data_IF_397046586953
#
_entry.id   IF_397046586953
#
_cell.length_a   1.000
_cell.length_b   1.000
_cell.length_c   1.000
_cell.angle_alpha   90.00
_cell.angle_beta   90.00
_cell.angle_gamma   90.00
#
_symmetry.space_group_name_H-M   'P 1'
#
loop_
_entity.id
_entity.type
_entity.pdbx_description
1 polymer ?
#
# COMPACT_ATOMS: atom_id res chain seq x y z
N UNK A 1 0.71 14.36 30.70
CA UNK A 1 0.26 12.74 30.09
C UNK A 1 -0.69 12.98 30.06
N UNK A 2 -0.99 12.41 28.60
CA UNK A 2 -2.14 12.03 28.10
C UNK A 2 -2.11 9.96 28.04
N UNK A 3 -2.79 9.20 28.12
CA UNK A 3 -2.88 7.58 27.75
C UNK A 3 -4.27 7.42 27.68
N UNK A 4 -4.44 7.05 26.50
CA UNK A 4 -5.24 6.10 26.10
C UNK A 4 -5.61 5.14 25.59
N UNK A 5 -6.02 3.92 26.15
CA UNK A 5 -6.36 2.33 25.85
C UNK A 5 -7.62 2.51 25.62
N UNK A 6 -7.02 1.92 24.69
CA UNK A 6 -8.68 1.09 22.91
C UNK A 6 -8.36 -0.75 23.25
N UNK A 7 -10.11 -1.17 23.60
CA UNK A 7 -10.11 -2.20 23.44
C UNK A 7 -11.15 -2.28 22.26
N UNK A 8 -11.25 -3.21 21.45
CA UNK A 8 -12.34 -3.18 20.58
C UNK A 8 -12.73 -5.09 20.61
N UNK A 9 -13.58 -5.76 20.80
CA UNK A 9 -14.05 -7.28 20.63
C UNK A 9 -14.90 -7.07 19.20
N UNK A 10 -14.94 -7.69 18.32
CA UNK A 10 -16.01 -8.22 17.26
C UNK A 10 -15.98 -9.63 16.90
N UNK A 11 -17.52 -10.12 16.98
CA UNK A 11 -17.76 -11.25 16.86
C UNK A 11 -18.97 -11.14 15.22
N UNK A 12 -19.15 -12.12 14.70
CA UNK A 12 -20.11 -12.25 13.90
C UNK A 12 -19.65 -13.87 13.36
N UNK A 13 -21.44 -14.48 13.35
CA UNK A 13 -21.60 -16.03 13.15
C UNK A 13 -21.67 -16.03 11.59
N UNK A 14 -21.89 -14.99 10.88
CA UNK A 14 -21.57 -14.45 9.39
C UNK A 14 -23.42 -14.61 8.94
N UNK A 15 -23.50 -14.33 8.07
CA UNK A 15 -24.96 -14.92 7.20
C UNK A 15 -24.70 -15.31 5.79
N UNK A 16 -25.83 -16.12 5.55
CA UNK A 16 -26.19 -16.42 4.11
C UNK A 16 -27.33 -15.81 3.29
N UNK A 17 -26.87 -16.04 2.17
CA UNK A 17 -27.72 -14.83 0.89
C UNK A 17 -28.00 -16.07 -0.09
N UNK A 18 -28.91 -15.80 -0.46
CA UNK A 18 -29.77 -17.10 -1.53
C UNK A 18 -29.55 -16.18 -2.67
N UNK A 19 -29.03 -16.33 -4.07
CA UNK A 19 -28.70 -15.96 -4.88
C UNK A 19 -30.67 -16.26 -5.65
N UNK A 20 -30.70 -15.76 -6.36
CA UNK A 20 -31.78 -15.99 -7.38
C UNK A 20 -31.46 -16.08 -8.96
N UNK A 21 -31.76 -17.08 -9.07
CA UNK A 21 -31.10 -17.48 -10.71
C UNK A 21 -32.48 -17.67 -11.20
N UNK A 22 -32.43 -17.23 -12.96
CA UNK A 22 -33.20 -17.36 -14.21
C UNK A 22 -33.54 -18.47 -14.35
N UNK A 23 -34.43 -19.54 -14.43
CA UNK A 23 -34.81 -20.97 -14.73
C UNK A 23 -36.40 -20.95 -15.57
N UNK A 24 -36.14 -21.03 -16.93
CA UNK A 24 -37.39 -21.23 -17.78
C UNK A 24 -38.29 -19.39 -17.27
N UNK A 25 -37.58 -18.79 -17.72
CA UNK A 25 -38.58 -17.24 -17.60
C UNK A 25 -38.89 -17.13 -16.26
N UNK A 26 -38.73 -17.79 -15.07
CA UNK A 26 -38.86 -17.59 -14.03
C UNK A 26 -37.47 -17.20 -13.16
N UNK A 27 -37.82 -16.21 -12.00
CA UNK A 27 -36.45 -16.12 -10.94
C UNK A 27 -36.91 -17.07 -9.81
N UNK A 28 -35.95 -18.16 -9.53
CA UNK A 28 -35.86 -19.08 -8.80
C UNK A 28 -34.82 -18.31 -7.71
N UNK A 29 -35.39 -18.96 -6.23
CA UNK A 29 -34.33 -18.98 -5.27
C UNK A 29 -32.81 -20.50 -5.42
N UNK A 30 -31.89 -19.51 -6.14
CA UNK A 30 -30.86 -20.41 -6.47
C UNK A 30 -29.74 -21.09 -5.03
N UNK A 31 -28.65 -21.69 -4.98
CA UNK A 31 -27.87 -21.99 -3.38
C UNK A 31 -28.09 -20.81 -2.58
N UNK A 32 -28.15 -21.06 -1.23
CA UNK A 32 -27.77 -20.22 -0.71
C UNK A 32 -26.42 -20.53 0.18
N UNK A 33 -25.42 -19.17 -0.12
CA UNK A 33 -24.18 -19.26 0.00
C UNK A 33 -24.12 -18.34 1.16
N UNK A 34 -22.40 -18.88 1.75
CA UNK A 34 -22.31 -18.05 3.32
C UNK A 34 -21.92 -16.89 2.20
N UNK A 35 -22.43 -15.38 2.33
CA UNK A 35 -21.55 -14.28 1.81
C UNK A 35 -20.88 -13.59 3.29
N UNK A 36 -20.85 -14.00 4.96
CA UNK A 36 -19.98 -13.47 5.32
C UNK A 36 -19.48 -14.70 6.44
N UNK A 37 -18.51 -14.52 6.09
CA UNK A 37 -17.79 -15.66 6.64
C UNK A 37 -18.03 -15.23 8.77
N UNK A 38 -18.19 -16.56 9.53
CA UNK A 38 -18.09 -16.46 11.11
C UNK A 38 -16.74 -16.17 11.34
N UNK A 39 -16.52 -14.92 11.95
CA UNK A 39 -15.36 -14.27 12.40
C UNK A 39 -15.07 -13.94 13.95
N UNK A 40 -14.24 -14.19 14.36
CA UNK A 40 -13.69 -13.09 15.68
C UNK A 40 -12.61 -12.44 15.68
N UNK A 41 -12.64 -11.27 16.12
CA UNK A 41 -11.19 -10.48 16.44
C UNK A 41 -11.02 -9.39 17.68
N UNK A 42 -9.85 -9.54 17.62
CA UNK A 42 -9.58 -8.66 19.18
C UNK A 42 -8.59 -7.53 18.43
N UNK A 43 -8.94 -6.20 19.16
CA UNK A 43 -7.59 -5.29 19.24
C UNK A 43 -7.51 -4.29 20.48
N UNK A 44 -6.51 -4.80 20.58
CA UNK A 44 -6.20 -3.70 22.23
C UNK A 44 -5.07 -2.54 21.46
N UNK A 45 -5.08 -1.38 21.79
CA UNK A 45 -4.56 -0.43 21.63
C UNK A 45 -4.48 0.66 22.96
N UNK A 46 -3.12 1.13 23.10
CA UNK A 46 -2.28 2.18 23.83
C UNK A 46 -1.51 2.92 23.16
N UNK A 47 -2.07 4.68 23.52
CA UNK A 47 -1.15 5.95 22.91
C UNK A 47 -1.08 6.80 24.36
N UNK A 48 0.34 7.05 24.01
CA UNK A 48 0.31 7.52 25.07
C UNK A 48 0.91 9.38 24.18
N UNK A 49 1.08 9.80 24.86
CA UNK A 49 1.20 11.53 24.54
C UNK A 49 1.82 12.13 26.42
N UNK A 50 2.99 12.55 25.81
CA UNK A 50 3.51 13.55 26.56
C UNK A 50 4.65 14.45 26.57
N UNK A 51 3.64 15.35 26.68
CA UNK A 51 4.45 16.98 27.07
C UNK A 51 5.45 17.00 28.17
N UNK A 52 6.94 16.83 27.59
CA UNK A 52 8.02 16.76 28.96
C UNK A 52 8.41 18.14 29.12
N UNK A 53 8.14 19.05 28.34
CA UNK A 53 8.33 20.26 28.40
C UNK A 53 7.69 21.62 27.13
N UNK A 54 7.77 22.75 27.42
CA UNK A 54 7.23 23.69 26.24
C UNK A 54 7.64 23.23 24.88
N UNK A 55 8.68 22.90 24.75
CA UNK A 55 9.68 22.27 23.60
C UNK A 55 9.58 20.83 23.09
N UNK A 56 9.60 19.77 23.94
CA UNK A 56 9.37 18.66 23.72
C UNK A 56 8.13 17.70 24.00
N UNK A 57 7.95 17.21 22.76
CA UNK A 57 6.12 16.33 23.35
C UNK A 57 6.98 15.18 22.65
N UNK A 58 6.88 13.64 23.43
CA UNK A 58 6.51 12.68 23.19
C UNK A 58 5.70 11.83 22.56
N UNK A 59 5.48 10.91 22.12
CA UNK A 59 4.67 10.01 21.53
C UNK A 59 4.93 8.59 21.66
N UNK A 60 4.11 7.39 22.19
CA UNK A 60 4.34 6.05 21.91
C UNK A 60 3.13 5.74 21.63
N UNK A 61 3.00 4.48 20.78
CA UNK A 61 2.15 3.56 20.31
C UNK A 61 2.21 2.33 20.14
N UNK A 62 0.98 1.65 20.48
CA UNK A 62 1.22 0.40 20.11
C UNK A 62 -0.05 -0.77 20.49
N UNK A 63 -0.48 -1.05 18.73
CA UNK A 63 -1.88 -2.30 19.05
C UNK A 63 -0.65 -3.40 18.84
N UNK A 64 -2.21 -4.14 19.39
CA UNK A 64 -2.36 -5.92 19.22
C UNK A 64 -3.44 -6.49 18.96
N UNK A 65 -3.62 -6.95 17.28
CA UNK A 65 -4.48 -7.29 16.89
C UNK A 65 -4.54 -8.48 16.32
N UNK A 66 -5.55 -9.55 16.73
CA UNK A 66 -5.92 -11.34 16.61
C UNK A 66 -7.14 -11.00 15.79
N UNK A 67 -6.92 -11.78 14.29
CA UNK A 67 -8.46 -12.15 14.08
C UNK A 67 -8.23 -13.64 13.72
N UNK A 68 -9.50 -14.39 13.79
CA UNK A 68 -9.66 -15.71 13.42
C UNK A 68 -11.21 -15.96 12.36
N UNK A 69 -11.04 -16.45 11.07
CA UNK A 69 -11.85 -16.40 10.53
C UNK A 69 -12.30 -17.47 9.70
N UNK A 70 -13.43 -18.54 9.71
CA UNK A 70 -13.74 -19.71 9.56
C UNK A 70 -13.88 -19.92 7.76
N UNK A 71 -13.44 -20.50 7.01
CA UNK A 71 -13.03 -20.81 5.63
C UNK A 71 -14.44 -21.63 4.80
N UNK A 72 -15.30 -21.61 4.16
CA UNK A 72 -15.71 -21.90 3.53
C UNK A 72 -15.86 -21.89 2.03
N UNK A 73 -16.28 -22.88 1.37
CA UNK A 73 -16.56 -22.95 -0.15
C UNK A 73 -17.26 -23.54 -0.75
N UNK A 74 -18.43 -22.43 -1.36
CA UNK A 74 -19.86 -22.81 -1.41
C UNK A 74 -20.83 -22.98 -0.75
N UNK A 75 -21.69 -23.66 -1.09
CA UNK A 75 -22.85 -23.56 0.56
C UNK A 75 -22.41 -25.09 1.12
N UNK A 76 -21.91 -26.19 0.97
CA UNK A 76 -22.23 -27.14 1.45
C UNK A 76 -20.43 -27.52 1.79
N UNK A 77 -19.08 -27.02 1.58
CA UNK A 77 -18.00 -27.26 1.56
C UNK A 77 -17.44 -26.33 2.49
N UNK A 78 -16.92 -27.27 3.74
CA UNK A 78 -15.61 -26.70 4.15
C UNK A 78 -14.56 -26.54 3.87
N UNK A 79 -13.86 -25.41 3.71
CA UNK A 79 -12.01 -25.97 3.57
C UNK A 79 -11.28 -26.10 4.60
N UNK A 80 -10.57 -27.16 4.53
CA UNK A 80 -9.53 -27.76 5.23
C UNK A 80 -9.01 -26.96 6.58
N UNK A 81 -8.71 -25.75 6.54
CA UNK A 81 -8.38 -24.63 6.94
C UNK A 81 -9.01 -23.25 7.44
N UNK A 82 -8.82 -22.96 8.67
CA UNK A 82 -9.70 -20.93 8.58
C UNK A 82 -8.26 -20.47 8.93
N UNK A 83 -8.56 -19.59 8.09
CA UNK A 83 -7.55 -18.10 8.43
C UNK A 83 -7.53 -17.81 10.28
N UNK A 84 -6.19 -17.73 10.05
CA UNK A 84 -5.21 -17.05 11.50
C UNK A 84 -4.81 -15.64 11.17
N UNK A 85 -4.71 -14.92 11.90
CA UNK A 85 -4.40 -13.42 12.11
C UNK A 85 -3.34 -13.05 12.97
N UNK A 86 -2.23 -12.51 13.53
CA UNK A 86 -1.89 -11.99 14.55
C UNK A 86 -0.68 -10.82 13.93
N UNK A 87 -1.60 -9.47 14.61
CA UNK A 87 -0.52 -8.09 13.90
C UNK A 87 -0.06 -7.79 15.67
N UNK A 88 0.93 -7.14 15.30
CA UNK A 88 1.98 -6.35 16.61
C UNK A 88 2.46 -5.15 15.56
N UNK A 89 1.85 -3.60 16.26
CA UNK A 89 2.53 -2.32 15.73
C UNK A 89 3.13 -1.57 17.03
N UNK A 90 4.27 -1.06 17.05
CA UNK A 90 5.00 -0.22 17.68
C UNK A 90 5.09 1.38 17.50
N UNK A 91 4.99 2.15 17.61
CA UNK A 91 5.62 3.60 16.98
C UNK A 91 5.91 4.62 18.12
N UNK A 92 7.51 5.04 17.89
CA UNK A 92 7.61 5.98 19.17
C UNK A 92 8.14 7.20 18.08
N UNK A 93 7.39 8.76 18.68
CA UNK A 93 7.89 9.52 18.27
C UNK A 93 8.34 10.66 19.05
N UNK A 94 8.82 11.64 18.24
CA UNK A 94 9.07 13.05 19.07
C UNK A 94 9.21 14.18 18.46
N UNK A 95 8.87 15.54 19.17
CA UNK A 95 8.68 16.62 18.40
C UNK A 95 9.46 17.49 19.16
N UNK A 96 10.64 18.22 18.71
CA UNK A 96 11.16 19.01 19.37
C UNK A 96 10.79 20.43 18.85
N UNK A 97 10.62 21.72 19.39
CA UNK A 97 10.31 22.98 18.55
C UNK A 97 11.81 23.48 18.93
N UNK A 98 12.73 23.87 18.08
CA UNK A 98 13.68 24.82 18.28
C UNK A 98 13.56 26.26 18.48
N UNK A 99 12.23 26.46 17.78
CA UNK A 99 11.72 28.26 17.96
C UNK A 99 10.28 27.74 17.53
N UNK A 100 9.58 29.14 17.70
CA UNK A 100 7.98 29.49 17.50
C UNK A 100 7.89 28.68 16.26
N UNK A 101 8.28 28.62 15.14
CA UNK A 101 7.89 28.15 13.75
C UNK A 101 8.77 26.79 13.53
N UNK A 102 10.06 26.43 13.43
CA UNK A 102 11.44 25.64 13.33
C UNK A 102 11.43 24.37 14.67
N UNK A 103 11.04 23.31 13.66
CA UNK A 103 11.03 21.98 14.85
C UNK A 103 11.41 20.69 14.13
N UNK A 104 11.96 19.72 14.65
CA UNK A 104 12.65 18.59 14.25
C UNK A 104 11.05 17.79 14.85
N UNK A 105 10.98 16.31 14.26
CA UNK A 105 10.32 15.30 14.47
C UNK A 105 10.89 14.00 14.33
N UNK A 106 11.08 12.93 15.27
CA UNK A 106 12.01 12.33 14.67
C UNK A 106 10.96 10.96 15.18
N UNK A 107 10.79 9.69 14.46
CA UNK A 107 9.65 8.86 14.53
C UNK A 107 10.45 7.35 14.17
N UNK A 108 9.85 6.28 15.18
CA UNK A 108 10.02 5.24 14.80
C UNK A 108 9.31 4.36 15.13
N UNK A 109 9.01 3.31 13.97
CA UNK A 109 7.99 2.33 13.88
C UNK A 109 7.98 1.04 13.64
N UNK A 110 7.81 0.15 14.19
CA UNK A 110 8.12 -1.53 13.96
C UNK A 110 6.09 -2.10 13.98
N UNK A 111 6.32 -2.94 12.69
CA UNK A 111 5.11 -3.55 12.32
C UNK A 111 5.37 -5.45 12.01
N UNK A 112 4.82 -6.00 12.68
CA UNK A 112 4.67 -7.35 12.31
C UNK A 112 3.28 -7.52 11.89
N UNK A 113 3.11 -8.36 10.85
CA UNK A 113 2.02 -9.10 10.36
C UNK A 113 2.16 -10.84 10.19
N UNK A 114 1.26 -11.37 10.78
CA UNK A 114 1.27 -12.37 10.53
C UNK A 114 0.11 -13.46 10.10
N UNK A 115 -0.05 -14.37 9.24
CA UNK A 115 -1.19 -14.40 8.26
C UNK A 115 -0.97 -16.42 8.84
N UNK A 116 -1.75 -17.42 9.04
CA UNK A 116 -2.00 -18.42 9.41
C UNK A 116 -3.10 -19.19 9.23
N UNK A 117 -2.90 -20.54 8.60
CA UNK A 117 -3.49 -21.39 8.30
C UNK A 117 -3.80 -22.08 9.95
N UNK A 118 -5.10 -22.38 10.38
CA UNK A 118 -5.38 -23.30 11.00
C UNK A 118 -6.19 -24.56 10.80
N UNK A 119 -5.56 -25.24 10.74
CA UNK A 119 -5.97 -27.05 10.21
C UNK A 119 -7.77 -27.84 10.56
N UNK A 120 -8.39 -27.83 10.51
CA UNK A 120 -9.88 -28.81 10.89
C UNK A 120 -9.83 -30.10 10.15
N UNK A 121 -9.19 -30.36 9.02
CA UNK A 121 -9.36 -31.73 8.44
C UNK A 121 -8.04 -31.77 7.84
N UNK A 122 -8.16 -32.91 8.09
CA UNK A 122 -6.66 -34.05 7.04
C UNK A 122 -6.34 -32.84 5.57
N UNK A 123 -5.08 -32.26 5.12
CA UNK A 123 -5.65 -31.67 3.76
C UNK A 123 -3.92 -32.05 3.56
N UNK A 124 -3.99 -32.59 2.26
CA UNK A 124 -3.09 -33.26 1.25
C UNK A 124 -3.00 -31.73 0.24
N UNK A 125 -1.96 -31.15 0.39
CA UNK A 125 -1.47 -29.73 -0.15
C UNK A 125 -0.81 -30.12 -2.05
N UNK A 126 -0.48 -28.94 -2.76
CA UNK A 126 0.03 -28.79 -3.60
C UNK A 126 1.10 -28.65 -3.75
N UNK A 127 1.89 -28.09 -1.95
CA UNK A 127 2.94 -28.04 -2.01
C UNK A 127 3.65 -29.24 -1.86
N UNK A 128 5.50 -29.38 -2.23
CA UNK A 128 6.10 -30.44 -2.42
C UNK A 128 7.33 -30.32 -1.39
N UNK A 129 7.92 -31.12 -0.38
CA UNK A 129 9.31 -30.81 0.08
C UNK A 129 9.98 -32.32 -0.52
N UNK A 130 11.16 -32.18 -0.11
CA UNK A 130 11.75 -33.42 -0.32
C UNK A 130 10.93 -34.62 -1.46
N UNK A 131 10.31 -34.00 -2.30
CA UNK A 131 9.41 -35.32 -3.56
C UNK A 131 8.35 -35.14 -3.32
N UNK A 132 7.99 -34.98 -1.80
CA UNK A 132 6.65 -36.21 -1.35
C UNK A 132 5.23 -34.67 -1.29
N UNK A 133 3.94 -34.34 -1.44
CA UNK A 133 3.16 -33.88 -1.05
C UNK A 133 3.11 -33.73 0.28
N UNK A 134 3.38 -32.19 0.97
CA UNK A 134 3.12 -32.11 2.43
C UNK A 134 1.37 -32.10 2.69
N UNK A 135 1.38 -33.37 3.46
CA UNK A 135 0.05 -33.18 4.10
C UNK A 135 0.36 -32.43 5.55
N UNK A 136 -1.03 -31.82 6.07
CA UNK A 136 -1.39 -31.14 7.02
C UNK A 136 -2.43 -31.87 7.98
N UNK A 137 -2.54 -31.81 8.99
CA UNK A 137 -3.62 -32.59 9.63
C UNK A 137 -4.69 -31.69 10.66
N UNK A 138 -5.28 -32.12 10.97
CA UNK A 138 -6.49 -30.99 12.24
C UNK A 138 -5.38 -30.87 13.85
N UNK A 139 -5.84 -29.49 13.80
CA UNK A 139 -4.90 -29.23 14.87
C UNK A 139 -4.13 -28.08 14.64
N UNK A 140 -3.44 -28.43 13.54
CA UNK A 140 -1.92 -27.56 13.12
C UNK A 140 -2.12 -26.64 12.58
N UNK A 141 -1.43 -25.37 13.12
CA UNK A 141 -1.51 -23.48 12.73
C UNK A 141 -0.46 -23.69 12.05
N UNK A 142 -0.09 -23.85 10.42
CA UNK A 142 1.01 -23.55 9.56
C UNK A 142 1.16 -21.70 9.37
N UNK A 143 2.43 -21.58 9.23
CA UNK A 143 2.64 -20.05 9.03
C UNK A 143 2.28 -20.51 7.53
N UNK A 144 1.41 -19.19 6.99
CA UNK A 144 1.45 -18.60 5.32
C UNK A 144 2.55 -17.26 4.98
N UNK A 145 2.45 -16.34 6.21
CA UNK A 145 3.57 -15.42 5.62
C UNK A 145 3.68 -14.42 7.05
N UNK A 146 4.98 -14.24 7.28
CA UNK A 146 5.02 -13.05 7.96
C UNK A 146 5.69 -11.97 7.80
N UNK A 147 5.46 -10.97 7.54
CA UNK A 147 5.94 -9.61 7.04
C UNK A 147 6.36 -8.77 8.39
N UNK A 148 7.41 -8.13 8.22
CA UNK A 148 8.33 -7.47 9.22
C UNK A 148 8.59 -6.16 8.67
N UNK A 149 8.60 -4.89 8.73
CA UNK A 149 8.40 -3.71 8.65
C UNK A 149 9.20 -2.97 9.70
N UNK A 150 10.26 -2.14 9.92
CA UNK A 150 10.90 -1.09 10.71
C UNK A 150 11.08 0.31 9.45
N UNK A 151 10.43 1.46 10.65
CA UNK A 151 10.39 2.64 9.81
C UNK A 151 11.20 3.21 10.49
N UNK A 152 12.22 4.44 10.17
CA UNK A 152 13.18 5.52 11.00
C UNK A 152 13.13 6.36 10.34
N UNK A 153 12.71 7.82 10.95
CA UNK A 153 13.01 8.91 10.10
C UNK A 153 12.99 10.01 11.00
N UNK A 154 13.85 11.28 10.31
CA UNK A 154 14.37 11.88 11.32
C UNK A 154 13.84 13.38 10.00
N UNK A 155 12.96 13.94 10.53
CA UNK A 155 12.17 15.52 9.78
C UNK A 155 12.66 16.63 10.13
N UNK A 156 12.86 17.61 9.59
CA UNK A 156 12.79 18.92 9.74
C UNK A 156 12.32 19.77 8.88
N UNK A 157 11.62 20.88 10.12
CA UNK A 157 11.07 21.86 9.18
C UNK A 157 11.19 23.56 9.75
N UNK A 158 12.07 24.25 8.45
CA UNK A 158 12.65 25.72 8.71
C UNK A 158 11.97 26.17 8.61
N UNK A 159 11.91 27.66 8.82
CA UNK A 159 11.40 29.04 8.51
C UNK A 159 12.48 29.42 8.08
N UNK A 160 13.09 30.29 7.14
CA UNK A 160 13.71 31.75 7.11
C UNK A 160 12.73 32.55 6.44
N UNK A 161 12.87 33.56 7.26
CA UNK A 161 12.33 34.82 7.47
C UNK A 161 10.53 34.38 7.01
N UNK A 162 10.22 35.01 6.74
CA UNK A 162 8.75 35.09 6.17
C UNK A 162 8.29 34.19 4.39
N UNK A 163 9.36 33.93 3.80
CA UNK A 163 9.21 33.69 2.48
C UNK A 163 9.81 32.34 1.85
N UNK A 164 10.43 31.85 3.01
CA UNK A 164 11.24 30.50 2.76
C UNK A 164 10.63 29.05 4.04
N UNK A 165 10.22 28.74 2.91
CA UNK A 165 10.11 26.85 4.06
C UNK A 165 11.02 25.42 3.74
N UNK A 166 11.45 25.47 4.31
CA UNK A 166 12.64 24.22 4.27
C UNK A 166 12.11 23.19 4.90
N UNK A 167 11.61 21.71 3.96
CA UNK A 167 11.56 21.10 4.64
C UNK A 167 12.16 19.64 4.19
N UNK A 168 12.94 19.41 4.80
CA UNK A 168 14.21 18.21 5.03
C UNK A 168 14.25 17.02 5.69
N UNK A 169 15.18 15.90 5.13
CA UNK A 169 14.96 14.85 6.21
C UNK A 169 15.64 13.23 5.51
N UNK A 170 15.65 12.68 6.43
CA UNK A 170 16.36 11.16 6.47
C UNK A 170 15.44 10.35 7.14
N UNK A 171 14.90 8.95 5.80
CA UNK A 171 14.30 7.88 6.16
C UNK A 171 14.90 6.61 5.88
N UNK A 172 14.81 5.93 6.96
CA UNK A 172 15.19 4.25 6.87
C UNK A 172 14.17 3.25 6.72
N UNK A 173 14.17 2.78 5.81
CA UNK A 173 13.30 1.80 5.89
C UNK A 173 13.68 0.10 5.75
N UNK A 174 13.23 -0.72 6.20
CA UNK A 174 13.32 -2.31 6.49
C UNK A 174 12.25 -3.21 6.49
N UNK A 175 12.37 -3.70 5.23
CA UNK A 175 11.33 -4.61 5.11
C UNK A 175 11.31 -6.58 4.77
N UNK A 176 11.16 -6.88 6.08
CA UNK A 176 11.30 -8.81 5.88
C UNK A 176 9.66 -9.27 5.83
N UNK A 177 10.15 -10.33 4.81
CA UNK A 177 8.94 -11.62 3.98
C UNK A 177 9.71 -12.45 4.59
N UNK A 178 9.04 -13.66 5.22
CA UNK A 178 8.98 -14.79 5.43
C UNK A 178 7.29 -15.54 5.32
N UNK A 179 7.78 -16.43 4.50
CA UNK A 179 6.95 -17.19 3.23
C UNK A 179 7.30 -18.63 2.65
N UNK A 180 6.99 -19.91 3.72
CA UNK A 180 7.69 -21.02 3.12
C UNK A 180 7.01 -21.68 1.65
N UNK A 181 5.79 -21.12 1.19
CA UNK A 181 5.52 -22.08 -0.10
C UNK A 181 5.19 -20.52 -1.29
N UNK A 182 6.14 -19.39 -0.78
CA UNK A 182 5.77 -18.20 -1.86
C UNK A 182 6.81 -17.57 -2.00
N UNK A 183 8.13 -18.10 -1.14
CA UNK A 183 9.23 -17.05 -1.48
C UNK A 183 10.39 -17.61 -1.97
N UNK A 184 11.44 -17.82 -2.63
CA UNK A 184 12.55 -18.59 -2.98
C UNK A 184 13.69 -18.68 -1.68
N UNK A 185 13.74 -19.44 -1.20
CA UNK A 185 14.59 -19.57 0.55
C UNK A 185 13.50 -19.16 1.77
N UNK A 186 12.59 -19.28 1.31
CA UNK A 186 11.30 -19.11 2.79
C UNK A 186 11.72 -17.59 3.38
N UNK A 187 12.93 -16.69 2.84
CA UNK A 187 12.74 -15.34 3.84
C UNK A 187 13.52 -14.63 2.72
N UNK A 188 13.14 -13.60 2.53
CA UNK A 188 13.59 -12.37 2.19
C UNK A 188 13.84 -11.13 2.41
N UNK A 189 14.63 -10.01 2.41
CA UNK A 189 14.68 -8.84 3.34
C UNK A 189 14.87 -8.04 1.89
N UNK A 190 14.79 -6.51 1.87
CA UNK A 190 15.05 -5.40 1.40
C UNK A 190 15.12 -4.04 2.56
N UNK A 191 16.08 -3.42 1.99
CA UNK A 191 15.86 -1.99 2.52
C UNK A 191 16.36 -0.68 1.42
N UNK A 192 15.35 0.50 2.07
CA UNK A 192 15.53 1.64 1.21
C UNK A 192 16.06 2.70 2.83
N UNK A 193 17.12 3.28 1.94
CA UNK A 193 17.24 4.45 2.26
C UNK A 193 17.33 6.06 1.83
N UNK A 194 16.61 6.75 2.47
CA UNK A 194 16.36 8.13 1.52
C UNK A 194 16.86 9.24 2.39
N UNK A 195 17.21 10.62 1.52
CA UNK A 195 17.16 11.82 2.40
C UNK A 195 16.49 12.93 1.49
N UNK A 196 16.00 13.77 1.68
CA UNK A 196 15.51 14.79 0.61
C UNK A 196 15.48 15.94 1.59
N UNK A 197 15.55 16.63 0.82
CA UNK A 197 15.28 18.00 0.36
C UNK A 197 13.83 19.24 -0.53
N UNK A 198 13.50 20.12 0.20
CA UNK A 198 12.46 20.75 -0.50
C UNK A 198 12.39 21.79 0.17
N UNK A 199 12.11 22.91 -0.72
CA UNK A 199 12.20 24.15 -0.61
C UNK A 199 10.68 24.64 -1.39
N UNK A 200 9.97 25.33 -0.40
CA UNK A 200 8.97 26.69 -0.60
C UNK A 200 9.09 28.02 -0.55
N UNK A 201 8.95 28.54 -1.62
CA UNK A 201 9.75 29.72 -2.05
C UNK A 201 8.55 30.81 -2.39
N UNK A 202 8.02 31.75 -1.64
CA UNK A 202 6.76 32.65 -1.82
C UNK A 202 8.34 34.10 -2.51
N UNK A 203 7.88 33.95 -3.96
CA UNK A 203 9.14 34.85 -4.73
C UNK A 203 8.46 36.16 -4.76
N UNK A 204 7.05 36.22 -4.68
CA UNK A 204 6.47 37.63 -4.20
C UNK A 204 4.69 37.38 -4.17
N UNK A 205 4.00 38.53 -3.68
CA UNK A 205 2.61 38.00 -3.26
C UNK A 205 2.08 37.19 -3.91
N UNK A 206 1.91 36.83 -5.34
CA UNK A 206 1.40 36.34 -6.09
C UNK A 206 2.00 34.96 -6.21
N UNK A 207 2.89 34.96 -6.08
CA UNK A 207 3.86 33.60 -6.95
C UNK A 207 4.59 32.92 -5.81
N UNK A 208 4.53 31.62 -5.85
CA UNK A 208 4.90 30.01 -4.97
C UNK A 208 5.97 29.32 -5.73
N UNK A 209 6.89 29.22 -5.30
CA UNK A 209 7.93 28.06 -6.42
C UNK A 209 7.97 26.85 -4.89
N UNK A 210 7.94 25.94 -5.67
CA UNK A 210 8.67 24.67 -4.85
C UNK A 210 9.56 23.90 -5.41
N UNK A 211 10.72 23.93 -4.99
CA UNK A 211 11.76 22.93 -5.76
C UNK A 211 12.23 22.09 -4.80
N UNK A 212 12.33 20.60 -5.44
CA UNK A 212 13.19 19.28 -4.05
C UNK A 212 13.46 18.66 -4.88
N UNK A 213 14.35 17.75 -3.77
CA UNK A 213 15.10 16.57 -4.42
C UNK A 213 14.86 15.44 -3.45
N UNK A 214 14.47 14.05 -4.05
CA UNK A 214 14.70 13.24 -3.13
C UNK A 214 15.76 11.79 -3.33
N UNK A 215 16.73 11.73 -2.95
CA UNK A 215 17.84 10.37 -3.43
C UNK A 215 17.12 9.16 -2.34
N UNK A 216 17.32 7.95 -2.59
CA UNK A 216 16.93 7.05 -2.49
C UNK A 216 17.35 5.64 -2.58
N UNK A 217 18.71 5.40 -1.90
CA UNK A 217 19.37 3.95 -2.02
C UNK A 217 18.31 3.16 -1.57
N UNK A 218 17.71 1.91 -2.21
CA UNK A 218 17.38 0.81 -2.70
C UNK A 218 18.15 -0.72 -2.39
N UNK A 219 18.12 -1.38 -1.77
CA UNK A 219 19.21 -2.72 -1.70
C UNK A 219 19.36 -3.36 -2.93
N UNK A 220 18.50 -3.25 -3.81
CA UNK A 220 18.61 -4.42 -5.25
C UNK A 220 18.55 -3.31 -6.56
N UNK A 221 18.21 -2.13 -6.44
CA UNK A 221 17.77 -1.12 -7.65
C UNK A 221 19.04 -0.31 -7.04
N UNK A 222 19.34 0.42 -6.55
CA UNK A 222 20.96 1.26 -6.13
C UNK A 222 20.03 2.58 -5.56
N UNK A 223 20.93 3.46 -5.75
CA UNK A 223 20.73 5.19 -6.29
C UNK A 223 19.59 5.44 -6.99
N UNK A 224 18.58 6.02 -6.65
CA UNK A 224 17.59 6.56 -7.18
C UNK A 224 17.01 8.49 -7.24
N UNK A 225 16.97 8.98 -8.38
CA UNK A 225 16.89 10.37 -7.66
C UNK A 225 15.60 11.28 -8.22
N UNK A 226 14.73 11.74 -7.17
CA UNK A 226 13.38 11.95 -7.68
C UNK A 226 13.10 13.58 -7.40
N UNK A 227 13.59 14.33 -8.50
CA UNK A 227 13.20 15.65 -8.37
C UNK A 227 11.95 16.31 -8.40
N UNK A 228 11.38 17.47 -7.74
CA UNK A 228 9.97 17.92 -7.99
C UNK A 228 10.43 19.33 -8.51
N UNK A 229 9.76 20.13 -9.06
CA UNK A 229 9.23 21.63 -9.28
C UNK A 229 8.13 21.36 -9.38
N UNK A 230 7.68 23.18 -8.81
CA UNK A 230 6.38 23.33 -8.89
C UNK A 230 6.09 25.01 -8.91
N UNK A 231 5.22 25.78 -9.68
CA UNK A 231 4.64 26.64 -9.11
C UNK A 231 3.39 27.19 -9.19
N UNK A 232 2.76 27.91 -8.41
CA UNK A 232 1.41 28.44 -8.20
C UNK A 232 1.87 29.81 -8.39
N UNK A 233 0.51 30.36 -9.25
CA UNK A 233 0.64 31.94 -9.69
C UNK A 233 -1.24 32.47 -9.42
N UNK A 234 -1.11 33.56 -8.63
CA UNK A 234 -2.17 33.71 -7.92
C UNK A 234 -2.85 34.74 -8.82
N UNK A 235 -3.54 34.66 -9.41
CA UNK A 235 -4.11 35.86 -10.50
C UNK A 235 -5.70 36.40 -9.74
N UNK A 236 -5.90 36.97 -8.99
CA UNK A 236 -7.41 37.80 -8.31
C UNK A 236 -8.09 36.19 -7.80
N UNK A 237 -9.53 35.41 -8.32
CA UNK A 237 -9.76 34.50 -8.31
C UNK A 237 -9.56 33.62 -8.90
N UNK A 238 -8.00 33.34 -9.88
CA UNK A 238 -7.54 32.44 -10.73
C UNK A 238 -6.17 31.74 -9.46
N UNK A 239 -6.46 30.62 -9.76
CA UNK A 239 -4.77 30.12 -8.93
C UNK A 239 -4.29 29.08 -10.43
N UNK A 240 -3.02 29.19 -10.96
CA UNK A 240 -2.43 28.63 -12.07
C UNK A 240 -1.32 28.22 -11.37
N UNK A 241 -1.07 26.80 -11.77
CA UNK A 241 -0.50 25.56 -11.04
C UNK A 241 0.31 24.91 -12.32
N UNK A 242 1.78 25.12 -12.54
CA UNK A 242 2.53 23.74 -12.70
C UNK A 242 3.29 23.23 -12.37
N UNK A 243 3.09 21.83 -12.35
CA UNK A 243 4.33 20.77 -11.90
C UNK A 243 5.03 19.98 -12.80
N UNK A 244 6.31 19.24 -12.06
CA UNK A 244 7.03 18.54 -12.80
C UNK A 244 7.79 17.63 -11.66
N UNK A 245 7.57 16.60 -11.79
CA UNK A 245 8.09 15.68 -10.76
C UNK A 245 8.52 14.35 -11.28
N UNK A 246 9.86 13.84 -10.61
CA UNK A 246 9.93 12.15 -11.26
C UNK A 246 9.96 11.45 -9.94
N UNK A 247 8.81 10.09 -10.25
CA UNK A 247 8.97 9.24 -9.42
C UNK A 247 10.08 7.98 -9.75
N UNK A 248 9.84 6.96 -8.45
CA UNK A 248 10.08 5.77 -8.72
C UNK A 248 9.12 4.89 -7.78
N UNK A 249 9.57 3.66 -8.36
CA UNK A 249 9.08 1.96 -7.49
C UNK A 249 10.26 1.28 -7.55
N UNK A 250 10.28 1.24 -6.42
CA UNK A 250 11.36 0.07 -6.42
C UNK A 250 10.40 -1.35 -6.40
N UNK A 251 11.45 -2.22 -6.83
CA UNK A 251 10.74 -4.06 -7.00
C UNK A 251 9.92 -4.36 -5.30
N UNK A 252 9.00 -5.33 -5.27
CA UNK A 252 8.76 -5.25 -3.88
C UNK A 252 9.59 -6.83 -3.48
N UNK A 253 9.34 -7.06 -2.33
CA UNK A 253 9.87 -8.62 -2.06
C UNK A 253 9.41 -9.95 -2.92
N UNK A 254 8.35 -9.75 -3.47
CA UNK A 254 7.44 -10.37 -3.79
C UNK A 254 7.86 -10.74 -5.47
N UNK A 255 8.01 -9.15 -6.12
CA UNK A 255 8.58 -9.24 -7.59
C UNK A 255 9.63 -9.14 -7.84
N UNK A 256 10.53 -9.71 -6.75
CA UNK A 256 11.94 -10.01 -6.57
C UNK A 256 11.89 -11.74 -6.81
N UNK A 257 11.51 -12.04 -5.31
CA UNK A 257 11.70 -13.38 -5.01
C UNK A 257 10.38 -14.61 -5.10
N UNK A 258 9.21 -14.03 -5.79
CA UNK A 258 8.16 -14.93 -5.36
C UNK A 258 8.39 -16.38 -6.46
N UNK A 259 8.47 -17.66 -5.73
CA UNK A 259 8.22 -18.76 -6.36
C UNK A 259 7.31 -19.51 -5.57
N UNK A 260 6.16 -19.71 -6.65
CA UNK A 260 4.91 -20.74 -6.03
C UNK A 260 4.50 -21.16 -7.43
N UNK A 261 4.01 -22.45 -7.25
CA UNK A 261 3.27 -22.73 -7.99
C UNK A 261 1.72 -23.43 -7.00
N UNK A 262 0.80 -23.48 -8.09
CA UNK A 262 -0.86 -23.19 -7.70
C UNK A 262 -1.50 -23.56 -9.13
N UNK A 263 -2.62 -24.12 -8.36
CA UNK A 263 -4.21 -24.35 -9.23
C UNK A 263 -4.74 -22.61 -9.29
N UNK A 264 -4.82 -22.64 -10.18
CA UNK A 264 -6.17 -21.50 -10.03
C UNK A 264 -7.65 -22.40 -11.06
N UNK A 265 -8.64 -21.82 -10.23
CA UNK A 265 -10.08 -22.83 -10.68
C UNK A 265 -9.86 -24.89 -10.20
N UNK A 266 -8.29 -25.30 -9.87
CA UNK A 266 -8.66 -26.69 -10.00
C UNK A 266 -8.24 -27.32 -11.03
N UNK A 267 -8.02 -26.86 -12.24
CA UNK A 267 -8.03 -27.82 -13.50
C UNK A 267 -6.53 -27.56 -14.01
N UNK A 268 -5.84 -26.42 -14.09
CA UNK A 268 -4.14 -26.31 -14.39
C UNK A 268 -3.11 -25.71 -12.97
N UNK A 269 -2.50 -25.97 -12.94
CA UNK A 269 -1.06 -25.79 -12.67
C UNK A 269 0.03 -24.29 -13.45
N UNK A 270 -0.37 -23.61 -12.69
CA UNK A 270 0.90 -22.09 -13.09
C UNK A 270 2.12 -22.28 -11.96
N UNK A 271 2.42 -21.79 -12.34
CA UNK A 271 4.11 -21.42 -11.72
C UNK A 271 3.94 -19.91 -11.91
N UNK A 272 5.37 -19.34 -10.98
CA UNK A 272 5.00 -17.79 -11.00
C UNK A 272 6.36 -17.53 -10.10
N UNK A 273 6.98 -16.80 -11.19
CA UNK A 273 8.32 -16.84 -10.69
C UNK A 273 8.76 -15.12 -10.32
N UNK A 274 9.28 -14.80 -9.09
CA UNK A 274 10.38 -13.44 -9.29
C UNK A 274 11.37 -13.35 -9.97
N UNK A 275 12.04 -12.31 -10.02
CA UNK A 275 12.95 -11.61 -11.20
C UNK A 275 13.72 -10.79 -10.47
N UNK A 276 15.11 -11.27 -9.76
CA UNK A 276 15.82 -10.25 -9.05
C UNK A 276 16.81 -9.05 -9.79
N UNK A 277 16.58 -9.09 -11.24
CA UNK A 277 17.34 -8.68 -12.25
C UNK A 277 16.73 -7.43 -12.72
N UNK A 278 14.99 -7.30 -11.80
CA UNK A 278 14.26 -5.85 -12.04
C UNK A 278 15.16 -4.68 -11.81
N UNK A 279 14.99 -3.96 -12.65
CA UNK A 279 15.04 -2.55 -12.68
C UNK A 279 13.98 -1.39 -11.75
N UNK A 280 14.19 -0.35 -11.08
CA UNK A 280 13.14 0.41 -10.50
C UNK A 280 12.40 0.94 -11.70
N UNK A 281 11.39 0.77 -11.73
CA UNK A 281 10.31 1.46 -12.31
C UNK A 281 9.96 2.91 -12.03
N UNK A 282 10.14 3.55 -13.22
CA UNK A 282 10.37 5.36 -13.19
C UNK A 282 9.88 5.98 -13.61
N UNK A 283 9.02 7.15 -13.74
CA UNK A 283 7.52 7.74 -14.17
C UNK A 283 8.29 9.49 -13.94
N UNK A 284 7.84 10.37 -15.46
CA UNK A 284 7.76 11.45 -15.25
C UNK A 284 6.59 12.29 -15.43
N UNK A 285 6.13 12.72 -14.20
CA UNK A 285 4.75 13.50 -14.48
C UNK A 285 4.96 14.97 -14.39
N UNK A 286 3.56 15.38 -15.18
CA UNK A 286 3.47 16.73 -15.77
C UNK A 286 1.92 17.25 -15.77
N UNK A 287 1.76 18.33 -14.88
CA UNK A 287 0.92 18.86 -14.64
C UNK A 287 0.21 20.36 -14.68
N UNK A 288 -0.90 20.30 -15.32
CA UNK A 288 -1.06 22.44 -15.92
C UNK A 288 -2.31 21.90 -15.25
N UNK A 289 -2.53 23.06 -14.30
CA UNK A 289 -4.16 23.11 -13.47
C UNK A 289 -4.20 24.70 -13.38
N UNK A 290 -5.78 25.15 -13.92
CA UNK A 290 -6.49 26.56 -13.35
C UNK A 290 -8.03 25.86 -12.78
N UNK A 291 -7.60 27.20 -11.55
CA UNK A 291 -8.75 26.79 -10.68
C UNK A 291 -9.29 28.23 -10.52
N UNK A 292 -10.36 28.32 -10.73
CA UNK A 292 -11.27 29.51 -10.59
C UNK A 292 -11.75 29.57 -8.86
N UNK A 293 -11.35 30.08 -8.36
CA UNK A 293 -11.78 30.48 -6.59
C UNK A 293 -13.00 31.64 -6.16
N UNK A 294 -14.00 31.84 -6.91
CA UNK A 294 -14.96 32.83 -6.73
C UNK A 294 -15.54 32.72 -5.70
N UNK A 295 -16.72 33.40 -4.45
CA UNK A 295 -17.44 32.93 -3.51
C UNK A 295 -18.60 32.00 -3.67
N UNK A 296 -19.38 32.00 -5.08
CA UNK A 296 -20.59 31.42 -5.06
C UNK A 296 -19.71 29.79 -6.48
N UNK A 297 -18.96 30.21 -6.82
CA UNK A 297 -18.56 29.25 -7.99
C UNK A 297 -17.30 29.08 -7.87
N UNK A 298 -16.61 27.77 -7.86
CA UNK A 298 -15.37 27.30 -7.24
C UNK A 298 -15.66 26.33 -9.03
N UNK A 299 -14.44 26.42 -9.84
CA UNK A 299 -14.03 25.38 -10.87
C UNK A 299 -12.85 24.90 -11.08
N UNK A 300 -12.25 23.85 -11.19
CA UNK A 300 -10.93 23.70 -11.77
C UNK A 300 -10.75 22.66 -12.69
N UNK A 301 -9.64 22.80 -13.98
CA UNK A 301 -9.40 22.31 -14.97
C UNK A 301 -8.01 21.77 -14.85
N UNK A 302 -7.64 20.50 -14.73
CA UNK A 302 -6.07 19.93 -14.95
C UNK A 302 -5.79 19.39 -16.02
N UNK A 303 -4.92 19.44 -16.92
CA UNK A 303 -4.04 18.32 -17.99
C UNK A 303 -2.91 17.96 -17.32
N UNK A 304 -2.83 16.48 -17.22
CA UNK A 304 -1.56 15.52 -17.34
C UNK A 304 -0.75 14.81 -18.07
N UNK A 305 0.18 14.60 -17.89
CA UNK A 305 1.12 13.75 -18.73
C UNK A 305 2.11 12.75 -17.88
N UNK A 306 1.61 11.29 -17.80
CA UNK A 306 2.61 10.64 -16.80
C UNK A 306 3.59 9.37 -18.04
N UNK A 307 4.86 9.79 -17.90
CA UNK A 307 5.74 8.70 -18.37
C UNK A 307 6.54 7.38 -17.75
N UNK A 308 5.86 6.56 -17.59
CA UNK A 308 6.62 5.66 -16.94
C UNK A 308 7.26 4.89 -18.02
N UNK A 309 8.52 4.14 -17.24
CA UNK A 309 9.73 3.29 -18.13
C UNK A 309 9.71 2.23 -16.86
N UNK A 310 10.48 0.80 -17.43
CA UNK A 310 10.42 -0.03 -17.00
C UNK A 310 9.26 -0.69 -15.92
N UNK A 311 8.13 -0.53 -16.60
CA UNK A 311 6.77 -0.73 -15.47
C UNK A 311 7.04 -2.46 -15.45
N UNK A 312 7.04 -2.79 -13.85
CA UNK A 312 6.74 -4.02 -13.19
C UNK A 312 5.57 -5.09 -13.52
N UNK A 313 5.85 -5.64 -14.33
CA UNK A 313 4.51 -6.36 -14.78
C UNK A 313 4.84 -8.28 -14.32
N UNK A 314 4.23 -8.88 -14.73
CA UNK A 314 3.51 -10.31 -14.23
C UNK A 314 3.18 -10.86 -15.50
N UNK A 315 4.54 -11.34 -16.63
CA UNK A 315 3.93 -11.10 -17.62
C UNK A 315 3.79 -13.45 -17.93
N UNK A 316 3.43 -13.70 -18.52
CA UNK A 316 3.40 -15.11 -19.06
C UNK A 316 4.53 -15.34 -19.93
N UNK A 317 5.72 -16.46 -19.74
CA UNK A 317 6.63 -17.05 -20.31
C UNK A 317 6.53 -18.72 -20.67
N UNK A 318 7.88 -19.06 -21.64
CA UNK A 318 7.64 -20.40 -22.16
C UNK A 318 7.86 -21.49 -20.85
N UNK A 319 6.89 -22.06 -20.93
CA UNK A 319 7.31 -23.38 -19.71
C UNK A 319 8.31 -24.19 -20.18
N UNK A 320 9.14 -24.01 -19.00
CA UNK A 320 10.68 -24.98 -19.08
C UNK A 320 10.32 -26.47 -19.18
N UNK A 321 11.55 -27.31 -19.52
CA UNK A 321 11.22 -28.52 -19.64
C UNK A 321 11.03 -29.41 -18.19
N UNK A 322 11.71 -28.82 -16.93
CA UNK A 322 11.74 -29.10 -15.93
C UNK A 322 10.09 -29.05 -15.49
N UNK A 323 9.67 -28.11 -15.82
CA UNK A 323 7.92 -27.56 -15.16
C UNK A 323 6.89 -28.47 -15.80
N UNK A 324 7.14 -29.05 -17.14
CA UNK A 324 6.50 -29.82 -18.30
C UNK A 324 6.64 -31.24 -17.05
N UNK A 325 7.65 -31.24 -16.47
CA UNK A 325 7.98 -32.61 -15.53
C UNK A 325 6.84 -32.64 -14.69
N UNK A 326 6.69 -31.56 -13.81
CA UNK A 326 5.48 -31.29 -13.05
C UNK A 326 4.41 -31.03 -13.12
N UNK A 327 3.80 -31.58 -14.75
CA UNK A 327 2.74 -30.88 -15.63
C UNK A 327 2.13 -29.73 -15.17
N UNK A 328 2.92 -28.10 -14.97
CA UNK A 328 2.76 -27.04 -14.78
C UNK A 328 2.24 -26.65 -16.38
N UNK A 329 1.17 -25.74 -16.46
CA UNK A 329 0.47 -25.84 -18.14
C UNK A 329 0.83 -23.87 -18.25
N UNK A 330 1.26 -23.11 -17.23
CA UNK A 330 1.21 -22.14 -17.67
C UNK A 330 2.80 -21.64 -16.47
N UNK A 331 3.37 -20.88 -16.75
CA UNK A 331 4.56 -20.28 -16.36
C UNK A 331 4.51 -18.59 -16.74
N UNK A 332 4.66 -17.70 -15.29
CA UNK A 332 4.85 -16.63 -15.44
C UNK A 332 5.86 -15.78 -14.28
N UNK A 333 6.12 -14.71 -14.98
CA UNK A 333 7.71 -14.05 -14.64
C UNK A 333 7.27 -12.54 -14.71
N UNK A 334 7.85 -12.08 -13.13
CA UNK A 334 7.83 -10.44 -13.06
C UNK A 334 9.12 -10.03 -14.05
N UNK A 335 8.77 -8.73 -15.29
CA UNK A 335 9.24 -8.63 -16.03
C UNK A 335 9.46 -6.93 -15.98
N UNK A 336 10.67 -6.30 -16.52
CA UNK A 336 10.05 -4.68 -16.81
C UNK A 336 9.73 -4.79 -18.41
N UNK A 337 8.39 -4.23 -18.39
CA UNK A 337 7.89 -3.43 -19.38
C UNK A 337 8.62 -2.43 -20.04
N UNK A 338 9.25 -2.46 -21.47
CA UNK A 338 9.55 -0.86 -21.99
C UNK A 338 9.13 0.57 -21.73
N UNK A 339 7.69 0.47 -21.73
CA UNK A 339 7.23 2.13 -21.34
C UNK A 339 5.72 2.20 -21.49
N UNK A 340 5.10 3.15 -20.67
CA UNK A 340 3.60 3.01 -20.83
C UNK A 340 3.78 4.69 -20.66
N UNK A 341 2.71 5.44 -21.42
CA UNK A 341 2.01 6.57 -21.28
C UNK A 341 0.67 6.97 -20.91
N UNK A 342 0.43 7.83 -20.10
CA UNK A 342 -1.03 8.04 -19.24
C UNK A 342 -0.87 9.60 -19.38
N UNK A 343 -2.20 9.79 -20.11
CA UNK A 343 -2.38 11.29 -20.51
C UNK A 343 -4.35 11.36 -19.80
N UNK A 344 -4.37 12.37 -19.17
CA UNK A 344 -5.37 12.69 -18.90
C UNK A 344 -5.88 14.56 -18.82
N UNK A 345 -7.54 14.67 -18.64
CA UNK A 345 -7.95 15.70 -18.01
C UNK A 345 -8.99 15.81 -16.90
N UNK A 346 -8.93 16.93 -16.16
CA UNK A 346 -9.66 16.62 -15.18
C UNK A 346 -10.55 17.83 -14.65
N UNK A 347 -11.91 17.88 -14.84
CA UNK A 347 -12.20 18.90 -14.59
C UNK A 347 -13.74 18.58 -13.72
N UNK A 348 -13.59 19.73 -12.77
CA UNK A 348 -14.62 19.99 -11.25
C UNK A 348 -14.84 21.07 -11.37
N UNK A 349 -16.44 21.38 -10.58
CA UNK A 349 -17.07 22.45 -10.44
C UNK A 349 -17.89 22.46 -9.08
N UNK A 350 -17.85 23.62 -8.48
CA UNK A 350 -19.21 23.65 -7.01
C UNK A 350 -19.71 25.21 -7.17
N UNK A 351 -21.01 24.79 -7.35
CA UNK A 351 -22.09 26.01 -7.64
C UNK A 351 -22.81 25.79 -6.30
N UNK A 352 -22.67 27.33 -5.93
CA UNK A 352 -23.54 27.46 -4.64
C UNK A 352 -24.32 28.89 -4.99
N UNK A 353 -25.49 28.49 -5.63
CA UNK A 353 -26.26 29.70 -6.15
C UNK A 353 -26.81 30.38 -4.68
N UNK A 354 -27.50 30.03 -4.04
CA UNK A 354 -28.18 30.11 -2.92
C UNK A 354 -27.23 29.27 -1.49
N UNK A 355 -27.24 29.67 -0.15
CA UNK A 355 -27.40 29.24 0.73
C UNK A 355 -27.59 27.86 1.21
N UNK A 356 -28.66 27.87 0.47
CA UNK A 356 -29.60 26.10 0.72
C UNK A 356 -29.15 25.47 -0.53
N UNK A 357 -28.28 25.45 -1.39
CA UNK A 357 -28.13 24.88 -2.85
C UNK A 357 -27.01 24.52 -3.07
N UNK A 358 -26.21 23.63 -3.30
CA UNK A 358 -25.17 23.67 -3.89
C UNK A 358 -24.70 22.32 -4.79
N UNK A 359 -24.80 23.00 -6.08
CA UNK A 359 -24.28 21.64 -7.16
C UNK A 359 -22.89 21.62 -7.29
N UNK A 360 -22.81 20.31 -7.57
CA UNK A 360 -21.32 19.40 -8.13
C UNK A 360 -21.51 18.54 -8.94
N UNK A 361 -19.93 18.88 -9.77
CA UNK A 361 -19.75 17.72 -10.31
C UNK A 361 -18.33 17.71 -11.09
N UNK A 362 -18.19 16.62 -11.76
CA UNK A 362 -16.82 16.17 -12.46
C UNK A 362 -16.60 15.25 -13.67
N UNK A 363 -15.53 15.38 -14.21
CA UNK A 363 -15.36 14.51 -15.73
C UNK A 363 -13.75 14.56 -15.28
N UNK A 364 -13.70 13.49 -15.64
CA UNK A 364 -12.22 12.59 -15.81
C UNK A 364 -12.04 11.92 -17.38
N UNK A 365 -10.87 11.80 -18.12
CA UNK A 365 -10.61 11.58 -19.35
C UNK A 365 -9.28 11.15 -19.69
#
# INVERSE_FOLDING_TARGET
>A
LKLVTGINFRHTDGWRNTDMQWDQNQLKPGSTMLTVNRSSNYTLSENLEWQVNRKLNLTAEGTYYERWVMRTHGPWKYLPNDFYYRNYTFAAGSRYKLNRRNYLTADLSYGRYGYFYDYKLKDITDYFKDGDRITYYPGQRIKQSIQQQVLAQVKGIFYFGDRHILNTGIEYQYNRLESPHHIAGDIASVYTLAAYAQEEWTATSNLILTAGVRGTQHKETGLNLSPKVSALYKAGNFNLRASYAMGFKAPTIKELYYEHTGSIGGSSLTAYHGNTDLKAQTSQYTSISVEYAGSKFQASLTGYANFIRNMIELVEIKVTPEEKLLEIEKSKKYTNLTKARIYGMDFTFNYRPTKYIMLGGGYSY
#
